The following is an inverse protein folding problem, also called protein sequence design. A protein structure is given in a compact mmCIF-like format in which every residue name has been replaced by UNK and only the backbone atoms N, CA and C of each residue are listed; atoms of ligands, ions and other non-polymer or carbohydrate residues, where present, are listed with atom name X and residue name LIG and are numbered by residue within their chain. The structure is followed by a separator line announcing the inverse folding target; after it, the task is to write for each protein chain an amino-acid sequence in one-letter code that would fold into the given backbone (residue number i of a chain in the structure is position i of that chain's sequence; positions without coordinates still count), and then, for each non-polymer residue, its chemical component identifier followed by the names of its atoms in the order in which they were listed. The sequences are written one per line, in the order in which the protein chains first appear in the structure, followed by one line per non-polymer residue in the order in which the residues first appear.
data_IF_886547557562
#
_entry.id   IF_886547557562
#
_cell.length_a   1.000
_cell.length_b   1.000
_cell.length_c   1.000
_cell.angle_alpha   90.00
_cell.angle_beta   90.00
_cell.angle_gamma   90.00
#
_symmetry.space_group_name_H-M   'P 1'
#
loop_
_entity.id
_entity.type
_entity.pdbx_description
1 polymer ?
#
# COMPACT_ATOMS: atom_id res chain seq x y z
N UNK A 1 -12.54 11.32 -3.85
CA UNK A 1 -13.78 10.66 -5.06
C UNK A 1 -13.58 8.96 -4.41
N UNK A 2 -14.61 8.51 -4.91
CA UNK A 2 -15.24 7.43 -4.32
C UNK A 2 -14.61 6.16 -5.99
N UNK A 3 -14.31 4.52 -4.92
CA UNK A 3 -13.78 3.94 -6.33
C UNK A 3 -14.15 2.67 -5.97
N UNK A 4 -14.54 1.69 -6.85
CA UNK A 4 -14.81 0.59 -6.61
C UNK A 4 -13.49 -0.33 -7.10
N UNK A 5 -13.13 -1.30 -6.42
CA UNK A 5 -11.88 -2.59 -6.84
C UNK A 5 -12.78 -3.66 -7.14
N UNK A 6 -12.38 -4.08 -8.46
CA UNK A 6 -12.27 -5.59 -8.98
C UNK A 6 -11.24 -6.14 -8.65
N UNK A 7 -11.03 -7.61 -8.74
CA UNK A 7 -10.07 -8.49 -8.38
C UNK A 7 -10.03 -9.69 -9.03
N UNK A 8 -10.05 -9.94 -10.29
CA UNK A 8 -10.09 -10.80 -10.99
C UNK A 8 -11.24 -11.43 -11.35
N UNK A 9 -12.51 -9.92 -11.25
CA UNK A 9 -13.65 -10.55 -11.55
C UNK A 9 -14.21 -10.32 -12.67
N UNK A 10 -14.98 -10.68 -13.38
CA UNK A 10 -15.46 -11.20 -14.71
C UNK A 10 -16.33 -10.29 -15.24
N UNK A 11 -16.57 -9.01 -14.26
CA UNK A 11 -17.85 -8.02 -14.03
C UNK A 11 -16.98 -6.72 -13.98
N UNK A 12 -15.53 -6.69 -13.92
CA UNK A 12 -14.86 -6.08 -14.20
C UNK A 12 -14.60 -5.13 -14.99
N UNK A 13 -15.13 -3.63 -15.41
CA UNK A 13 -15.05 -2.36 -16.85
C UNK A 13 -13.63 -2.73 -17.08
N UNK A 14 -13.65 -2.18 -18.43
CA UNK A 14 -12.05 -2.08 -19.27
C UNK A 14 -11.08 -1.03 -18.46
N UNK A 15 -10.20 -1.49 -18.29
CA UNK A 15 -8.90 -0.57 -17.89
C UNK A 15 -8.91 0.29 -18.98
N UNK A 16 -8.96 2.13 -18.72
CA UNK A 16 -8.44 2.60 -19.71
C UNK A 16 -7.35 3.66 -19.27
N UNK A 17 -6.76 3.36 -18.47
CA UNK A 17 -5.61 4.58 -17.42
C UNK A 17 -4.59 3.34 -16.74
N UNK A 18 -3.07 3.75 -16.56
CA UNK A 18 -2.37 3.17 -15.45
C UNK A 18 -1.73 4.26 -15.08
N UNK A 19 -1.69 4.51 -13.88
CA UNK A 19 -1.02 5.38 -12.83
C UNK A 19 -0.14 4.81 -11.81
N UNK A 20 1.01 5.06 -11.89
CA UNK A 20 1.79 4.51 -10.68
C UNK A 20 1.68 4.63 -9.26
N UNK A 21 1.54 4.05 -8.60
CA UNK A 21 1.35 4.02 -7.22
C UNK A 21 2.60 3.55 -6.30
N UNK A 22 2.35 3.60 -5.11
CA UNK A 22 3.31 3.21 -4.28
C UNK A 22 2.63 2.76 -2.63
N UNK A 23 3.35 1.59 -1.79
CA UNK A 23 3.04 1.17 -0.56
C UNK A 23 4.10 1.01 -0.39
N UNK A 24 4.04 0.94 1.51
CA UNK A 24 5.39 0.82 2.08
C UNK A 24 5.26 -0.48 3.27
N UNK A 25 6.16 -1.71 3.21
CA UNK A 25 6.26 -2.09 4.23
C UNK A 25 7.16 -1.60 5.63
N UNK A 26 6.08 -1.05 6.68
CA UNK A 26 7.28 -0.48 7.19
C UNK A 26 7.23 -1.22 9.15
N UNK A 27 8.53 -1.96 9.62
CA UNK A 27 8.62 -2.29 10.60
C UNK A 27 9.37 -2.15 11.37
N UNK A 28 8.14 -1.99 12.99
CA UNK A 28 9.82 -1.33 13.76
C UNK A 28 11.16 -2.45 14.47
N UNK A 29 11.49 -1.79 15.42
CA UNK A 29 12.52 -2.48 16.30
C UNK A 29 12.24 -3.84 16.59
N UNK A 30 10.72 -4.11 17.43
CA UNK A 30 9.88 -5.67 17.18
C UNK A 30 9.84 -6.31 16.09
N UNK A 31 9.49 -5.95 15.35
CA UNK A 31 9.10 -6.51 14.05
C UNK A 31 7.67 -6.27 13.79
N UNK A 32 6.88 -5.43 14.37
CA UNK A 32 5.50 -5.15 13.82
C UNK A 32 5.43 -4.31 12.98
N UNK A 33 4.25 -4.59 12.40
CA UNK A 33 4.04 -3.82 11.02
C UNK A 33 2.95 -2.55 10.75
N UNK A 34 3.05 -1.75 10.32
CA UNK A 34 2.50 -0.38 10.43
C UNK A 34 1.31 -0.50 9.42
N UNK A 35 0.26 -0.71 9.75
CA UNK A 35 -1.17 -0.46 8.87
C UNK A 35 -1.79 0.62 8.87
N UNK A 36 -2.85 0.91 7.68
CA UNK A 36 -3.73 2.32 8.38
C UNK A 36 -5.56 0.99 8.31
N UNK A 37 -6.08 1.53 9.17
CA UNK A 37 -7.77 0.98 8.83
C UNK A 37 -8.31 2.06 7.79
N UNK A 38 -8.29 2.13 6.53
CA UNK A 38 -9.13 2.70 5.45
C UNK A 38 -10.72 3.03 5.59
N UNK A 39 -10.75 4.19 5.36
CA UNK A 39 -11.83 4.99 5.61
C UNK A 39 -13.13 4.85 4.68
N UNK A 40 -12.37 4.28 3.38
CA UNK A 40 -13.07 4.21 1.92
C UNK A 40 -13.80 2.80 1.52
N UNK A 41 -13.32 1.82 2.51
CA UNK A 41 -13.02 0.22 2.29
C UNK A 41 -13.62 -0.33 3.61
N UNK A 42 -12.92 0.12 4.63
CA UNK A 42 -13.41 -0.62 5.71
C UNK A 42 -12.38 -1.59 6.12
N UNK A 43 -10.86 -1.98 5.60
CA UNK A 43 -10.16 -2.43 4.81
C UNK A 43 -8.91 -1.91 5.53
N UNK A 44 -8.09 -3.09 6.24
CA UNK A 44 -6.78 -3.03 6.90
C UNK A 44 -5.87 -2.61 5.48
N UNK A 45 -4.74 -1.97 5.69
CA UNK A 45 -4.03 -2.02 4.56
C UNK A 45 -2.00 -1.50 4.38
N UNK A 46 -1.42 -1.51 3.98
CA UNK A 46 -0.39 -0.83 3.82
C UNK A 46 -0.48 0.58 3.63
N UNK A 47 -0.15 1.42 3.91
CA UNK A 47 0.33 2.85 3.57
C UNK A 47 0.49 3.11 2.29
N UNK A 48 0.17 3.80 1.61
CA UNK A 48 0.93 3.76 0.19
C UNK A 48 -0.54 4.95 -0.64
N UNK A 49 -0.21 5.20 -1.84
CA UNK A 49 -0.96 5.80 -2.26
C UNK A 49 -0.34 6.18 -4.04
N UNK A 50 -0.68 7.69 -4.92
CA UNK A 50 -0.58 7.93 -5.75
C UNK A 50 0.84 8.64 -6.28
N UNK A 51 1.77 8.53 -7.16
CA UNK A 51 2.84 8.98 -7.47
C UNK A 51 2.04 10.11 -8.18
N UNK A 52 3.08 11.49 -7.84
CA UNK A 52 2.53 12.61 -8.21
C UNK A 52 3.71 13.40 -9.26
N UNK A 53 3.54 14.16 -10.29
CA UNK A 53 4.19 15.14 -11.03
C UNK A 53 5.03 15.94 -10.38
N UNK A 54 6.13 15.71 -10.33
CA UNK A 54 7.68 16.07 -9.79
C UNK A 54 7.99 15.52 -8.74
N UNK A 55 7.52 14.27 -8.15
CA UNK A 55 8.10 13.57 -7.20
C UNK A 55 9.26 11.98 -8.01
N UNK A 56 9.85 11.81 -7.05
CA UNK A 56 10.12 10.41 -7.02
C UNK A 56 9.73 9.52 -6.49
N UNK A 57 9.58 8.05 -7.32
CA UNK A 57 8.78 7.30 -6.44
C UNK A 57 9.12 7.06 -4.99
N UNK A 58 10.55 7.48 -4.71
CA UNK A 58 11.02 7.50 -3.13
C UNK A 58 10.26 8.23 -2.07
N UNK A 59 10.44 9.74 -2.99
CA UNK A 59 9.76 10.72 -2.11
C UNK A 59 8.19 10.51 -1.87
N UNK A 60 7.42 9.79 -3.13
CA UNK A 60 5.85 9.44 -3.08
C UNK A 60 6.17 8.77 -1.98
N UNK A 61 6.31 7.94 -1.74
CA UNK A 61 6.53 6.73 -0.16
C UNK A 61 6.24 7.25 1.12
N UNK A 62 7.54 8.27 1.11
CA UNK A 62 7.80 9.26 2.47
C UNK A 62 6.58 9.93 2.73
N UNK A 63 6.35 10.61 1.92
CA UNK A 63 4.79 11.88 1.68
C UNK A 63 3.83 10.92 2.57
N UNK A 64 3.25 9.60 1.21
CA UNK A 64 2.24 9.18 1.83
C UNK A 64 2.14 8.18 2.66
N UNK A 65 3.79 8.00 3.43
CA UNK A 65 3.61 7.61 4.89
C UNK A 65 3.34 8.18 6.57
N UNK A 66 3.78 9.29 5.85
CA UNK A 66 3.59 10.31 6.98
C UNK A 66 2.58 10.58 6.67
N UNK A 67 1.93 11.60 5.71
CA UNK A 67 0.28 11.87 5.47
C UNK A 67 -0.65 10.44 6.19
N UNK A 68 -0.60 9.66 5.50
CA UNK A 68 -1.48 8.44 6.16
C UNK A 68 -1.31 8.04 7.90
N UNK A 69 -0.23 8.29 8.17
CA UNK A 69 0.06 7.43 9.70
C UNK A 69 1.00 8.65 10.17
N UNK A 70 1.27 9.40 10.07
CA UNK A 70 2.04 10.76 10.89
C UNK A 70 3.51 9.91 10.77
N UNK A 71 4.24 8.82 10.66
CA UNK A 71 5.57 8.23 10.33
C UNK A 71 6.54 8.49 9.25
N UNK A 72 7.72 9.09 10.28
CA UNK A 72 8.47 9.19 9.07
C UNK A 72 9.66 8.12 8.77
N UNK A 73 10.18 8.05 7.26
CA UNK A 73 10.76 6.79 7.15
C UNK A 73 11.56 7.44 5.79
N UNK A 74 12.68 6.19 5.65
CA UNK A 74 13.67 6.37 4.98
C UNK A 74 13.53 5.04 4.35
N UNK A 75 13.50 5.02 2.76
CA UNK A 75 13.69 3.80 1.60
C UNK A 75 14.56 3.07 2.09
N UNK A 76 14.31 1.98 2.16
CA UNK A 76 15.60 0.57 2.27
C UNK A 76 15.66 -0.21 0.80
N UNK A 77 14.78 -0.88 0.39
CA UNK A 77 15.16 -1.50 -0.62
C UNK A 77 13.28 -1.58 -1.11
N UNK A 78 12.87 -2.30 -2.31
CA UNK A 78 12.05 -2.18 -3.24
C UNK A 78 11.63 -3.69 -2.96
N UNK A 79 10.59 -3.98 -2.72
CA UNK A 79 9.87 -5.13 -2.28
C UNK A 79 9.67 -6.30 -3.40
N UNK A 80 8.70 -4.78 -4.33
CA UNK A 80 8.20 -5.74 -5.71
C UNK A 80 7.70 -4.86 -6.61
N UNK A 81 7.51 -5.15 -7.66
CA UNK A 81 6.36 -4.35 -8.30
C UNK A 81 5.04 -4.85 -8.73
N UNK A 82 4.10 -4.81 -8.33
CA UNK A 82 2.67 -5.35 -8.57
C UNK A 82 1.63 -4.77 -9.47
N UNK A 83 1.49 -5.58 -10.72
CA UNK A 83 0.95 -5.26 -11.82
C UNK A 83 0.22 -5.86 -12.40
N UNK A 84 -0.76 -7.02 -11.39
CA UNK A 84 -1.30 -7.63 -12.00
C UNK A 84 -3.13 -6.99 -13.02
N UNK A 85 -2.68 -7.57 -14.00
CA UNK A 85 -3.82 -7.41 -15.23
C UNK A 85 -5.62 -7.16 -14.19
N UNK A 86 -5.38 -8.20 -13.81
CA UNK A 86 -7.19 -8.64 -12.84
C UNK A 86 -7.10 -7.79 -11.88
N UNK A 87 -6.39 -6.74 -11.63
CA UNK A 87 -6.64 -5.89 -10.36
C UNK A 87 -7.17 -4.11 -11.21
N UNK A 88 -8.24 -4.26 -10.78
CA UNK A 88 -8.67 -2.85 -11.40
C UNK A 88 -9.70 -2.09 -10.63
N UNK A 89 -9.47 -0.54 -10.76
CA UNK A 89 -9.88 0.48 -9.95
C UNK A 89 -10.77 1.37 -11.10
N UNK A 90 -11.97 1.45 -10.18
CA UNK A 90 -13.10 2.38 -11.41
C UNK A 90 -13.17 3.47 -10.25
N UNK A 91 -13.18 4.68 -10.92
CA UNK A 91 -13.21 6.00 -10.22
C UNK A 91 -14.87 6.48 -10.94
N UNK A 92 -15.37 7.06 -9.66
CA UNK A 92 -16.69 7.87 -10.16
C UNK A 92 -16.56 8.71 -11.83
N UNK A 93 -15.24 9.13 -12.11
CA UNK A 93 -15.48 10.39 -13.62
C UNK A 93 -15.68 9.26 -14.48
N UNK A 94 -14.82 8.11 -14.73
CA UNK A 94 -15.05 7.15 -15.61
C UNK A 94 -13.12 6.67 -16.28
N UNK A 95 -12.76 6.97 -15.06
CA UNK A 95 -11.43 6.35 -15.20
C UNK A 95 -12.01 4.80 -14.46
N UNK A 96 -11.07 4.07 -15.21
CA UNK A 96 -10.75 2.95 -15.18
C UNK A 96 -9.39 2.25 -14.71
N UNK A 97 -8.86 2.27 -14.11
CA UNK A 97 -6.99 2.10 -13.54
C UNK A 97 -6.35 0.76 -13.28
N UNK A 98 -6.03 -0.01 -14.03
CA UNK A 98 -5.35 -0.84 -14.04
C UNK A 98 -3.94 -0.81 -13.00
N UNK A 99 -4.45 -1.79 -12.22
CA UNK A 99 -3.19 -1.39 -10.96
C UNK A 99 -1.26 -1.77 -11.43
N UNK A 100 -0.43 -0.74 -10.83
CA UNK A 100 0.84 -0.79 -11.43
C UNK A 100 1.34 0.05 -9.78
N UNK A 101 1.55 -0.98 -8.66
CA UNK A 101 2.09 -0.41 -7.44
C UNK A 101 3.59 -0.88 -7.45
N UNK A 102 4.35 0.19 -6.70
CA UNK A 102 5.66 -0.50 -6.55
C UNK A 102 5.74 -0.31 -4.25
N UNK A 103 6.33 -1.71 -4.30
CA UNK A 103 5.75 -1.69 -2.68
C UNK A 103 7.39 -1.87 -2.57
N UNK A 104 7.58 -0.83 -1.40
CA UNK A 104 8.92 -0.85 -1.08
C UNK A 104 8.95 -1.37 1.19
N UNK A 105 10.37 -1.48 1.33
CA UNK A 105 10.67 -1.79 2.45
C UNK A 105 11.33 -0.53 2.92
N UNK A 106 10.20 0.49 4.38
CA UNK A 106 11.15 1.45 4.57
C UNK A 106 11.42 0.83 5.75
N UNK A 107 12.40 2.11 6.45
CA UNK A 107 12.62 1.96 8.18
C UNK A 107 11.82 3.39 8.77
N UNK A 108 11.24 3.27 9.59
CA UNK A 108 10.91 4.31 10.71
C UNK A 108 12.21 5.08 11.22
N UNK A 109 12.09 6.41 11.16
CA UNK A 109 13.13 7.53 11.69
C UNK A 109 12.92 8.44 12.84
N UNK A 110 11.53 8.55 12.86
CA UNK A 110 10.86 9.59 13.85
C UNK A 110 9.05 9.51 13.24
N UNK A 111 8.34 10.83 13.59
CA UNK A 111 7.15 11.04 13.99
C UNK A 111 6.33 10.30 15.30
N UNK A 112 5.33 10.60 14.55
CA UNK A 112 4.38 10.07 16.08
C UNK A 112 2.94 9.63 15.12
N UNK A 113 2.13 8.23 15.73
CA UNK A 113 0.68 7.87 15.12
C UNK A 113 -0.12 9.16 15.18
N UNK A 114 -0.88 8.94 13.68
CA UNK A 114 -2.02 10.05 13.62
C UNK A 114 -2.84 9.19 12.75
N UNK A 115 -4.39 9.59 12.86
CA UNK A 115 -5.07 9.30 11.97
C UNK A 115 -5.03 10.36 10.46
N UNK A 116 -6.00 10.29 9.30
CA UNK A 116 -5.88 11.35 8.16
C UNK A 116 -7.39 11.49 7.63
N UNK A 117 -7.86 11.90 7.03
CA UNK A 117 -9.42 11.52 6.25
C UNK A 117 -8.68 10.24 5.58
N UNK A 118 -8.07 9.96 5.18
CA UNK A 118 -7.77 8.56 4.47
C UNK A 118 -7.82 7.24 5.85
N UNK A 119 -7.43 7.57 6.58
CA UNK A 119 -6.65 6.13 7.25
C UNK A 119 -8.00 6.67 9.09
N UNK A 120 -8.74 5.66 9.36
CA UNK A 120 -9.73 6.46 10.52
C UNK A 120 -8.89 5.54 11.77
N UNK A 121 -7.74 4.71 11.28
CA UNK A 121 -7.32 4.12 12.79
C UNK A 121 -5.43 3.87 11.97
N UNK A 122 -4.84 4.28 13.01
CA UNK A 122 -2.83 3.94 12.65
C UNK A 122 -2.33 2.83 13.37
N UNK A 123 -1.97 1.64 13.27
CA UNK A 123 -1.56 0.84 14.47
C UNK A 123 -0.39 -0.29 14.19
N UNK A 124 0.41 -0.24 14.77
CA UNK A 124 1.58 -1.51 14.89
C UNK A 124 1.19 -2.83 15.22
N UNK A 125 0.86 -3.53 13.87
CA UNK A 125 0.28 -4.85 14.22
C UNK A 125 1.36 -5.78 14.39
N UNK A 126 1.52 -6.94 15.17
CA UNK A 126 1.74 -8.01 15.05
C UNK A 126 1.96 -8.94 14.53
N UNK A 127 2.76 -9.56 13.30
CA UNK A 127 2.90 -10.30 12.59
C UNK A 127 2.01 -11.35 12.88
N UNK A 128 1.72 -11.93 13.76
CA UNK A 128 0.99 -12.91 14.20
C UNK A 128 -0.63 -12.62 14.07
N UNK A 129 -0.95 -11.44 14.45
CA UNK A 129 -2.62 -10.84 14.87
C UNK A 129 -2.80 -10.68 13.32
N UNK A 130 -2.03 -10.82 11.88
CA UNK A 130 -2.67 -10.43 10.86
C UNK A 130 -3.72 -11.15 10.19
N UNK A 131 -3.93 -12.04 10.76
CA UNK A 131 -5.07 -13.35 10.30
C UNK A 131 -6.56 -12.96 10.72
N UNK A 132 -6.41 -12.36 11.89
CA UNK A 132 -8.00 -11.08 12.41
C UNK A 132 -8.28 -10.37 11.72
N UNK A 133 -7.41 -9.41 10.90
CA UNK A 133 -7.53 -8.49 10.35
C UNK A 133 -8.31 -8.24 8.31
N UNK A 134 -9.19 -7.80 8.55
CA UNK A 134 -9.41 -7.97 6.76
C UNK A 134 -8.88 -7.19 6.27
N UNK A 135 -8.04 -7.88 5.40
CA UNK A 135 -7.19 -7.28 4.00
C UNK A 135 -6.72 -7.79 2.86
N UNK A 136 -7.00 -7.03 2.01
CA UNK A 136 -6.98 -7.66 0.84
C UNK A 136 -6.34 -8.27 0.39
N UNK A 137 -6.27 -9.26 -0.61
CA UNK A 137 -5.61 -10.44 -1.28
C UNK A 137 -4.30 -9.59 -1.90
N UNK A 138 -3.76 -8.78 -2.80
CA UNK A 138 -3.15 -7.97 -2.81
C UNK A 138 -2.43 -7.83 -1.87
N UNK A 139 -3.17 -6.59 -0.86
CA UNK A 139 -2.17 -6.41 0.32
C UNK A 139 -1.30 -7.57 1.36
N UNK A 140 -1.99 -8.41 1.22
CA UNK A 140 -1.82 -9.58 1.74
C UNK A 140 -0.48 -10.42 1.28
N UNK A 141 -0.73 -10.31 0.02
CA UNK A 141 0.73 -10.80 -1.09
C UNK A 141 1.86 -9.67 -0.84
N UNK A 142 1.88 -8.21 -0.86
CA UNK A 142 2.62 -7.29 -0.52
C UNK A 142 3.08 -7.42 1.46
N UNK A 143 2.72 -7.77 1.85
CA UNK A 143 2.96 -7.98 3.08
C UNK A 143 4.12 -9.13 3.40
N UNK A 144 3.73 -10.22 2.43
CA UNK A 144 4.21 -11.64 3.02
C UNK A 144 5.30 -11.47 2.17
N UNK A 145 5.38 -10.64 1.23
CA UNK A 145 7.21 -10.71 0.07
C UNK A 145 7.75 -9.61 1.04
N UNK A 146 7.22 -8.67 2.01
CA UNK A 146 7.89 -7.32 2.54
C UNK A 146 8.34 -8.31 3.85
N UNK A 147 8.11 -8.96 4.47
CA UNK A 147 8.09 -9.73 5.67
C UNK A 147 9.20 -11.03 5.04
N UNK A 148 9.71 -11.51 4.23
CA UNK A 148 10.51 -12.35 3.72
C UNK A 148 11.75 -11.90 3.62
N UNK A 149 12.64 -11.71 4.45
CA UNK A 149 13.76 -11.01 4.67
C UNK A 149 14.88 -11.57 3.85
N UNK A 150 14.84 -12.96 3.88
CA UNK A 150 15.33 -13.67 3.25
C UNK A 150 15.57 -13.75 1.45
N UNK A 151 14.40 -12.58 1.07
CA UNK A 151 14.56 -12.87 -0.29
C UNK A 151 15.35 -11.42 -1.06
N UNK A 152 16.02 -11.92 -2.00
CA UNK A 152 17.51 -10.96 -1.91
C UNK A 152 16.68 -10.25 -3.17
N UNK A 153 15.59 -10.82 -4.19
CA UNK A 153 15.38 -9.95 -5.66
C UNK A 153 13.84 -9.60 -5.47
N UNK A 154 13.31 -8.52 -5.90
CA UNK A 154 12.27 -7.97 -5.64
C UNK A 154 11.24 -9.01 -6.68
N UNK A 155 10.21 -8.98 -6.09
CA UNK A 155 9.00 -9.99 -6.64
C UNK A 155 8.48 -9.01 -7.69
N UNK A 156 8.33 -9.73 -8.92
CA UNK A 156 7.98 -9.17 -10.49
C UNK A 156 6.30 -9.70 -10.80
N UNK A 157 5.30 -9.25 -10.98
CA UNK A 157 4.24 -9.70 -10.66
C UNK A 157 2.81 -8.86 -10.82
#
# INVERSE_FOLDING_TARGET
MSRIDYFHDPAAPPANSVVPSVTAVVTDEAGRLLLIHKTDNNLWALPGGGHDIGESVAATVVREVREETGIDVEVDSVVGLYTDPGHVMAYDDGEVRQQFSICFRVRPVGGELRTSSESKEVRWVDPADLDDLDIHPSMRLRITHGLEYARVQPYIG
#
